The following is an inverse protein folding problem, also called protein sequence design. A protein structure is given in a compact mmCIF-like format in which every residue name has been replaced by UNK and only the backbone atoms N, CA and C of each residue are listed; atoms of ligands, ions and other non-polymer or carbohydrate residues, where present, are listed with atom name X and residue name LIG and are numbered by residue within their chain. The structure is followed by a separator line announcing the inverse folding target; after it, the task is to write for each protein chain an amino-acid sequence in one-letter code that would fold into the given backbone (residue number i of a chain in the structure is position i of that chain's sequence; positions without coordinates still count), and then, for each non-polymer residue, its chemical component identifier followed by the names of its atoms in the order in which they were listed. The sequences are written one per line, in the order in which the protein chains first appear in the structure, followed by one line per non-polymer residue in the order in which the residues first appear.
data_IF_851551349382
#
_entry.id   IF_851551349382
#
_cell.length_a   1.000
_cell.length_b   1.000
_cell.length_c   1.000
_cell.angle_alpha   90.00
_cell.angle_beta   90.00
_cell.angle_gamma   90.00
#
_symmetry.space_group_name_H-M   'P 1'
#
loop_
_entity.id
_entity.type
_entity.pdbx_description
1 polymer ?
#
# COMPACT_ATOMS: atom_id res chain seq x y z
N UNK A 1 -17.42 5.42 -12.66
CA UNK A 1 -17.84 5.06 -11.84
C UNK A 1 -16.25 4.08 -10.80
N UNK A 2 -15.96 3.11 -11.21
CA UNK A 2 -14.72 2.33 -11.25
C UNK A 2 -13.56 3.06 -11.14
N UNK A 3 -13.53 4.14 -11.50
CA UNK A 3 -12.35 4.70 -11.20
C UNK A 3 -11.92 5.59 -9.86
N UNK A 4 -13.25 5.95 -9.27
CA UNK A 4 -13.57 6.65 -8.03
C UNK A 4 -13.84 5.50 -7.00
N UNK A 5 -13.76 4.69 -7.07
CA UNK A 5 -13.25 3.35 -6.07
C UNK A 5 -12.27 2.73 -6.05
N UNK A 6 -11.76 2.59 -7.04
CA UNK A 6 -9.95 2.49 -7.41
C UNK A 6 -9.27 3.63 -7.13
N UNK A 7 -9.23 4.75 -6.62
CA UNK A 7 -8.79 5.65 -5.82
C UNK A 7 -8.82 5.73 -4.30
N UNK A 8 -9.88 5.06 -4.19
CA UNK A 8 -10.69 4.92 -2.34
C UNK A 8 -9.59 3.81 -2.26
N UNK A 9 -9.83 2.87 -2.27
CA UNK A 9 -9.35 1.84 -2.73
C UNK A 9 -7.70 1.64 -2.34
N UNK A 10 -6.85 2.62 -3.39
CA UNK A 10 -5.31 2.85 -3.05
C UNK A 10 -5.07 3.70 -1.55
N UNK A 11 -6.24 4.64 -1.64
CA UNK A 11 -5.46 5.31 -0.69
C UNK A 11 -5.96 4.41 1.17
N UNK A 12 -7.03 3.48 1.04
CA UNK A 12 -6.95 2.50 2.18
C UNK A 12 -5.90 1.26 2.10
N UNK A 13 -4.95 1.07 1.23
CA UNK A 13 -4.18 -0.16 1.00
C UNK A 13 -3.03 0.46 1.45
N UNK A 14 -2.42 1.82 1.66
CA UNK A 14 -1.86 2.65 1.96
C UNK A 14 -1.94 3.03 3.04
N UNK A 15 -3.02 3.28 3.74
CA UNK A 15 -3.50 4.39 4.95
C UNK A 15 -3.73 3.16 5.73
N UNK A 16 -3.82 2.17 6.15
CA UNK A 16 -4.38 0.65 7.09
C UNK A 16 -2.94 -0.16 6.52
N UNK A 17 -2.43 -0.98 7.80
CA UNK A 17 -1.75 -1.73 7.44
C UNK A 17 -2.33 -3.38 7.47
N UNK A 18 -3.54 -3.40 8.66
CA UNK A 18 -4.89 -4.02 8.81
C UNK A 18 -5.41 -4.68 8.26
N UNK A 19 -5.94 -3.31 6.96
CA UNK A 19 -7.13 -4.33 6.14
C UNK A 19 -7.05 -5.09 5.03
N UNK A 20 -7.01 -6.09 4.82
CA UNK A 20 -6.63 -6.93 3.33
C UNK A 20 -7.15 -6.23 2.40
N UNK A 21 -6.62 -6.83 1.31
CA UNK A 21 -6.94 -6.36 -0.19
C UNK A 21 -7.91 -6.85 -0.10
N UNK A 22 -8.94 -8.10 -0.23
CA UNK A 22 -10.33 -8.78 0.12
C UNK A 22 -11.49 -7.61 0.56
N UNK A 23 -11.16 -7.22 2.11
CA UNK A 23 -11.83 -6.70 2.49
C UNK A 23 -12.21 -4.89 1.73
N UNK A 24 -11.18 -4.48 1.51
CA UNK A 24 -11.08 -3.26 0.79
C UNK A 24 -11.46 -3.35 -0.71
N UNK A 25 -11.61 -4.27 -1.19
CA UNK A 25 -12.76 -4.16 -2.26
C UNK A 25 -13.98 -4.63 -2.12
N UNK A 26 -14.25 -5.05 -1.14
CA UNK A 26 -15.76 -4.97 -0.53
C UNK A 26 -16.35 -3.56 -0.47
N UNK A 27 -15.43 -2.99 0.37
CA UNK A 27 -15.45 -1.58 0.85
C UNK A 27 -15.27 -0.45 -0.37
N UNK A 28 -15.06 -0.76 -1.35
CA UNK A 28 -15.26 -0.34 -2.42
C UNK A 28 -16.06 -0.53 -3.36
N UNK A 29 -17.11 -1.77 -3.19
CA UNK A 29 -18.77 -1.64 -3.76
C UNK A 29 -18.29 -2.40 -4.50
N UNK A 30 -17.15 -3.66 -4.83
CA UNK A 30 -17.37 -4.96 -5.85
C UNK A 30 -17.63 -5.72 -5.51
N UNK A 31 -18.66 -6.16 -6.37
CA UNK A 31 -19.45 -7.55 -6.03
C UNK A 31 -18.54 -8.90 -6.18
N UNK A 32 -17.41 -8.65 -6.62
CA UNK A 32 -16.72 -10.18 -6.84
C UNK A 32 -14.98 -9.17 -6.83
N UNK A 33 -14.44 -10.31 -5.90
CA UNK A 33 -12.75 -9.61 -5.88
C UNK A 33 -12.13 -9.91 -7.48
N UNK A 34 -12.15 -11.14 -8.17
CA UNK A 34 -11.68 -10.66 -9.89
C UNK A 34 -12.25 -9.29 -10.36
N UNK A 35 -12.99 -8.93 -9.76
CA UNK A 35 -13.57 -7.77 -10.53
C UNK A 35 -13.18 -6.70 -10.16
N UNK A 36 -12.86 -6.26 -9.01
CA UNK A 36 -11.86 -5.85 -8.27
C UNK A 36 -10.47 -5.54 -8.97
N UNK A 37 -9.54 -6.62 -8.84
CA UNK A 37 -8.45 -7.01 -8.99
C UNK A 37 -8.18 -6.93 -10.90
N UNK A 38 -9.05 -7.16 -11.68
CA UNK A 38 -9.22 -6.85 -12.88
C UNK A 38 -8.92 -5.12 -13.11
N UNK A 39 -9.72 -4.86 -12.61
CA UNK A 39 -10.38 -3.21 -12.39
C UNK A 39 -9.22 -2.92 -12.13
N UNK A 40 -8.65 -2.44 -10.78
CA UNK A 40 -7.72 -2.09 -10.08
C UNK A 40 -5.90 -2.36 -11.35
N UNK A 41 -6.19 -3.46 -11.71
CA UNK A 41 -4.90 -3.63 -12.31
C UNK A 41 -5.18 -2.31 -13.89
N UNK A 42 -6.36 -2.70 -14.31
CA UNK A 42 -6.40 -1.75 -15.70
C UNK A 42 -6.23 -0.36 -15.29
N UNK A 43 -6.40 0.37 -13.84
CA UNK A 43 -6.37 1.37 -13.52
C UNK A 43 -5.11 1.82 -13.35
N UNK A 44 -4.44 0.98 -12.51
CA UNK A 44 -3.37 1.66 -11.78
C UNK A 44 -2.04 0.88 -12.50
N UNK A 45 -2.63 -0.08 -13.02
CA UNK A 45 -1.31 -0.63 -13.81
C UNK A 45 -0.30 -1.44 -13.30
N UNK A 46 -1.28 -2.11 -12.00
CA UNK A 46 -0.21 -3.07 -11.49
C UNK A 46 -1.46 -3.92 -10.35
N UNK A 47 -1.01 -4.70 -9.58
CA UNK A 47 -1.64 -5.71 -8.70
C UNK A 47 -1.85 -4.78 -7.60
N UNK A 48 -2.98 -4.88 -6.94
CA UNK A 48 -2.68 -3.92 -5.54
C UNK A 48 -2.13 -4.35 -4.37
N UNK A 49 -1.79 -6.03 -4.14
CA UNK A 49 -0.33 -6.42 -3.60
C UNK A 49 0.68 -5.81 -3.92
N UNK A 50 1.13 -5.72 -4.97
CA UNK A 50 2.49 -4.83 -5.32
C UNK A 50 2.07 -3.70 -4.99
N UNK A 51 1.29 -2.91 -5.29
CA UNK A 51 0.75 -1.24 -4.95
C UNK A 51 0.70 -1.43 -3.52
N UNK A 52 0.43 -2.19 -2.82
CA UNK A 52 0.43 -1.72 -1.12
C UNK A 52 2.15 -2.32 -0.70
N UNK A 53 2.73 -3.43 -1.28
CA UNK A 53 4.28 -3.55 -1.00
C UNK A 53 5.20 -2.48 -1.28
N UNK A 54 4.79 -1.68 -2.74
CA UNK A 54 5.61 -0.67 -2.86
C UNK A 54 5.56 0.51 -2.12
N UNK A 55 4.56 0.62 -1.60
CA UNK A 55 4.39 2.25 -0.46
C UNK A 55 4.24 1.61 0.49
N UNK A 56 4.68 0.52 1.39
CA UNK A 56 5.64 0.04 2.71
C UNK A 56 6.82 0.31 2.53
N UNK A 57 7.53 0.30 1.47
CA UNK A 57 9.10 0.38 1.68
C UNK A 57 9.55 1.54 1.72
N UNK A 58 8.48 3.06 1.86
CA UNK A 58 8.96 4.03 2.13
C UNK A 58 8.89 4.48 3.79
N UNK A 59 8.85 3.61 4.63
CA UNK A 59 9.62 3.95 5.98
C UNK A 59 11.01 3.84 6.54
N UNK A 60 11.61 4.42 5.73
CA UNK A 60 13.48 4.56 6.25
C UNK A 60 13.41 3.85 7.60
N UNK A 61 14.06 2.31 7.52
CA UNK A 61 14.11 1.95 8.92
C UNK A 61 15.45 2.99 9.90
N UNK A 62 14.81 2.74 11.27
CA UNK A 62 15.23 4.04 12.21
C UNK A 62 16.50 3.74 11.82
N UNK A 63 17.19 2.40 11.96
CA UNK A 63 19.05 2.00 11.73
C UNK A 63 19.75 2.86 11.47
N UNK A 64 19.57 4.23 10.82
CA UNK A 64 20.70 5.48 10.34
C UNK A 64 20.87 6.59 11.09
N UNK A 65 20.07 6.09 12.68
CA UNK A 65 20.40 7.27 14.13
C UNK A 65 21.36 6.49 14.73
N UNK A 66 21.84 5.44 14.63
CA UNK A 66 22.73 4.88 15.83
C UNK A 66 24.35 4.62 15.18
N UNK A 67 25.08 5.38 14.06
CA UNK A 67 26.13 4.81 13.77
C UNK A 67 27.67 5.78 13.53
N UNK A 68 27.16 7.07 13.89
CA UNK A 68 28.57 7.83 14.32
C UNK A 68 28.52 8.56 15.64
N UNK A 69 29.11 8.21 16.34
CA UNK A 69 29.11 8.99 18.10
C UNK A 69 30.42 8.02 18.45
N UNK A 70 31.05 7.44 17.70
CA UNK A 70 32.78 7.02 18.89
C UNK A 70 33.70 8.26 18.58
N UNK A 71 33.63 9.53 18.46
CA UNK A 71 34.51 10.39 18.92
C UNK A 71 35.65 9.92 19.86
N UNK A 72 36.71 9.42 19.66
CA UNK A 72 37.91 10.23 19.76
C UNK A 72 38.15 10.65 21.49
N UNK A 73 39.17 10.10 21.43
CA UNK A 73 40.58 10.61 22.58
C UNK A 73 40.25 11.37 23.97
N UNK A 74 40.74 10.65 25.05
CA UNK A 74 41.16 10.90 26.49
C UNK A 74 41.81 9.98 26.38
#
# INVERSE_FOLDING_TARGET
MSELRIKEAKQLLISSEAYTIETIGYDCDFNSKATFFTTFKKITGTTSAKYKKKKRVKRKPIKSLYLHSSSTDL
#
